data_IF_731732613789
#
_entry.id   IF_731732613789
#
_cell.length_a   1.000
_cell.length_b   1.000
_cell.length_c   1.000
_cell.angle_alpha   90.00
_cell.angle_beta   90.00
_cell.angle_gamma   90.00
#
_symmetry.space_group_name_H-M   'P 1'
#
loop_
_entity.id
_entity.type
_entity.pdbx_description
1 polymer ?
#
# COMPACT_ATOMS: atom_id res chain seq x y z
N UNK A 1 24.03 -26.14 33.86
CA UNK A 1 23.34 -26.20 33.01
C UNK A 1 23.01 -24.75 32.74
N UNK A 2 23.08 -23.88 32.41
CA UNK A 2 22.60 -22.31 31.81
C UNK A 2 21.85 -22.59 30.34
N UNK A 3 20.53 -22.49 30.74
CA UNK A 3 19.50 -22.58 29.47
C UNK A 3 19.26 -20.80 29.15
N UNK A 4 19.20 -20.13 27.97
CA UNK A 4 19.47 -19.13 27.69
C UNK A 4 18.01 -18.81 27.45
N UNK A 5 17.54 -17.24 27.44
CA UNK A 5 16.25 -16.41 27.56
C UNK A 5 15.98 -16.82 25.69
N UNK A 6 14.84 -16.89 25.77
CA UNK A 6 14.01 -17.18 24.93
C UNK A 6 13.09 -15.86 24.81
N UNK A 7 13.10 -14.52 24.73
CA UNK A 7 12.03 -14.02 24.63
C UNK A 7 11.24 -13.40 23.25
N UNK A 8 10.75 -14.58 23.49
CA UNK A 8 9.25 -14.10 21.92
C UNK A 8 9.09 -12.93 21.88
N UNK A 9 9.74 -11.96 21.14
CA UNK A 9 9.49 -10.58 21.09
C UNK A 9 7.99 -10.53 19.60
N UNK A 10 6.67 -10.70 19.97
CA UNK A 10 6.08 -10.83 19.10
C UNK A 10 6.11 -9.27 18.47
N UNK A 11 6.58 -8.99 17.51
CA UNK A 11 6.73 -7.95 17.09
C UNK A 11 5.66 -6.93 16.27
N UNK A 12 5.25 -6.61 17.81
CA UNK A 12 4.35 -5.45 17.92
C UNK A 12 4.58 -4.53 16.98
N UNK A 13 4.08 -4.54 15.49
CA UNK A 13 4.62 -2.95 15.32
C UNK A 13 3.39 -1.73 15.71
N UNK A 14 4.27 -0.88 16.47
CA UNK A 14 3.61 0.06 17.32
C UNK A 14 3.71 0.84 15.89
N UNK A 15 3.25 0.95 15.16
CA UNK A 15 2.84 2.03 14.00
C UNK A 15 1.50 3.28 14.11
N UNK A 16 2.28 4.08 14.58
CA UNK A 16 0.58 5.66 14.32
C UNK A 16 0.23 5.66 13.08
N UNK A 17 -0.67 6.54 12.98
CA UNK A 17 -2.14 6.70 12.31
C UNK A 17 -1.37 6.60 10.50
N UNK A 18 0.08 7.05 10.00
CA UNK A 18 1.18 6.48 9.19
C UNK A 18 1.28 5.50 8.85
N UNK A 19 1.04 4.34 9.58
CA UNK A 19 1.66 3.15 9.22
C UNK A 19 0.78 2.13 8.93
N UNK A 20 -0.33 2.88 8.34
CA UNK A 20 -1.50 1.84 7.80
C UNK A 20 -1.26 1.46 6.41
N UNK A 21 -0.23 2.38 5.60
CA UNK A 21 0.34 1.74 4.25
C UNK A 21 0.97 0.89 4.21
N UNK A 22 0.62 -0.14 3.54
CA UNK A 22 1.47 -1.78 2.64
C UNK A 22 2.88 -1.07 3.08
N UNK A 23 3.96 -2.01 3.13
CA UNK A 23 5.29 -2.05 3.04
C UNK A 23 5.08 -2.06 1.79
N UNK A 24 6.72 -1.53 1.27
CA UNK A 24 7.64 -1.67 0.16
C UNK A 24 7.72 -3.10 -0.60
N UNK A 25 7.31 -3.63 -1.97
CA UNK A 25 6.70 -4.76 -2.29
C UNK A 25 5.95 -5.41 -2.07
N UNK A 26 4.64 -5.17 -1.68
CA UNK A 26 3.47 -5.66 -1.12
C UNK A 26 2.72 -5.05 -1.63
N UNK A 27 1.31 -5.53 -2.03
CA UNK A 27 0.33 -4.70 -2.83
C UNK A 27 -0.13 -3.37 -2.04
N UNK A 28 -0.21 -2.73 -2.75
CA UNK A 28 -0.91 -0.92 -2.43
C UNK A 28 0.98 -0.44 -2.06
N UNK A 29 1.37 -1.16 -1.71
CA UNK A 29 3.15 -0.44 -1.48
C UNK A 29 3.67 -0.04 -2.70
N UNK A 30 4.45 1.17 -2.06
CA UNK A 30 5.75 1.52 -3.33
C UNK A 30 6.39 0.63 -4.33
N UNK A 31 6.51 0.47 -5.50
CA UNK A 31 7.77 -0.26 -5.78
C UNK A 31 8.20 1.27 -7.01
N UNK A 32 10.19 0.93 -7.35
CA UNK A 32 10.43 1.57 -8.10
C UNK A 32 11.75 0.46 -8.66
N UNK A 33 12.03 0.81 -9.40
CA UNK A 33 13.63 0.39 -9.99
C UNK A 33 14.95 1.20 -9.29
N UNK A 34 15.11 0.80 -7.78
CA UNK A 34 16.15 0.78 -7.50
C UNK A 34 15.76 2.06 -6.25
N UNK A 35 16.20 2.31 -4.94
CA UNK A 35 16.82 1.22 -4.26
C UNK A 35 15.99 0.09 -3.73
N UNK A 36 14.59 0.42 -4.48
CA UNK A 36 13.32 -0.59 -4.04
C UNK A 36 12.96 -1.65 -4.47
N UNK A 37 12.97 -2.96 -3.79
CA UNK A 37 12.67 -4.41 -3.77
C UNK A 37 11.84 -4.50 -4.77
N UNK A 38 11.68 -5.55 -5.72
CA UNK A 38 10.74 -5.52 -6.93
C UNK A 38 9.29 -6.32 -6.17
N UNK A 39 8.22 -5.98 -6.75
CA UNK A 39 6.98 -6.56 -5.85
C UNK A 39 6.95 -8.33 -5.79
N UNK A 40 7.03 -8.43 -4.74
CA UNK A 40 6.42 -9.74 -3.94
C UNK A 40 5.61 -11.02 -5.13
N UNK A 41 5.64 -11.59 -5.79
CA UNK A 41 4.95 -12.16 -6.23
C UNK A 41 3.45 -13.48 -5.41
N UNK A 42 2.31 -12.82 -6.00
CA UNK A 42 2.20 -12.67 -7.11
C UNK A 42 1.76 -10.79 -7.54
N UNK A 43 2.55 -9.85 -6.86
CA UNK A 43 2.05 -8.47 -7.39
C UNK A 43 2.86 -8.10 -8.45
N UNK A 44 1.93 -7.43 -9.35
CA UNK A 44 2.98 -6.75 -10.43
C UNK A 44 3.06 -4.86 -10.08
N UNK A 45 4.30 -4.42 -10.64
CA UNK A 45 4.78 -3.10 -10.05
C UNK A 45 4.04 -2.20 -11.73
N UNK A 46 2.76 -1.06 -10.91
CA UNK A 46 2.33 -0.15 -12.17
C UNK A 46 4.05 0.73 -12.39
N UNK A 47 4.28 0.86 -13.51
CA UNK A 47 5.61 1.95 -13.43
C UNK A 47 5.12 3.29 -13.38
N UNK A 48 4.02 3.88 -13.79
CA UNK A 48 3.24 4.71 -13.88
C UNK A 48 2.80 5.43 -12.59
N UNK A 49 2.21 4.62 -12.17
CA UNK A 49 1.78 4.91 -10.68
C UNK A 49 2.76 4.60 -9.44
N UNK A 50 4.00 3.64 -9.64
CA UNK A 50 5.14 3.55 -8.45
C UNK A 50 4.36 2.88 -7.55
N UNK A 51 3.37 1.63 -7.77
CA UNK A 51 2.83 0.72 -6.60
C UNK A 51 2.76 -0.17 -7.04
N UNK A 52 2.81 -1.41 -6.15
CA UNK A 52 3.04 -2.41 -5.94
C UNK A 52 1.08 -3.20 -6.73
N UNK A 53 0.61 -3.66 -7.12
CA UNK A 53 -0.80 -4.38 -7.07
C UNK A 53 -1.54 -5.77 -7.28
N UNK A 54 -1.66 -6.27 -7.21
CA UNK A 54 -2.34 -7.71 -7.39
C UNK A 54 -3.81 -7.89 -8.29
N UNK A 55 -2.92 -8.74 -9.35
CA UNK A 55 -3.57 -8.71 -11.03
C UNK A 55 -5.12 -9.16 -10.99
N UNK A 56 -5.29 -10.36 -9.39
CA UNK A 56 -6.18 -10.98 -9.29
C UNK A 56 -7.17 -10.23 -8.03
N UNK A 57 -7.05 -9.27 -7.11
CA UNK A 57 -7.37 -8.40 -6.46
C UNK A 57 -6.66 -6.98 -6.55
N UNK A 58 -7.01 -6.13 -7.28
CA UNK A 58 -6.10 -5.22 -7.30
C UNK A 58 -6.37 -3.97 -5.90
N UNK A 59 -7.48 -4.02 -5.45
CA UNK A 59 -7.43 -3.59 -4.37
C UNK A 59 -7.03 -4.27 -2.85
N UNK A 60 -6.51 -5.28 -3.07
CA UNK A 60 -6.13 -6.05 -1.92
C UNK A 60 -4.54 -4.97 -1.45
N UNK A 61 -4.61 -4.45 0.06
CA UNK A 61 -3.62 -3.82 0.33
C UNK A 61 -3.77 -2.33 0.24
N UNK A 62 -4.25 -1.87 -0.91
CA UNK A 62 -4.48 -1.00 -0.87
C UNK A 62 -5.14 0.32 -0.11
N UNK A 63 -4.38 1.21 0.55
CA UNK A 63 -5.41 2.02 1.13
C UNK A 63 -4.91 2.90 1.02
N UNK A 64 -6.25 3.79 0.99
CA UNK A 64 -7.00 5.25 0.15
C UNK A 64 -6.87 6.44 1.63
N UNK A 65 -5.67 6.64 2.15
CA UNK A 65 -5.57 7.48 3.85
C UNK A 65 -6.43 7.36 4.73
N UNK A 66 -7.53 5.83 4.65
CA UNK A 66 -8.89 6.03 5.50
C UNK A 66 -9.99 7.40 4.88
N UNK A 67 -9.61 7.92 4.14
CA UNK A 67 -10.67 8.89 3.48
C UNK A 67 -11.10 8.53 1.78
N UNK A 68 -11.29 7.52 1.85
CA UNK A 68 -11.95 7.12 0.30
C UNK A 68 -11.86 4.99 0.22
N UNK A 69 -12.51 5.37 -0.70
CA UNK A 69 -12.65 3.71 -0.84
C UNK A 69 -11.30 3.20 -2.31
N UNK A 70 -11.29 2.14 -2.61
CA UNK A 70 -10.78 1.87 -3.54
C UNK A 70 -11.41 1.03 -4.57
N UNK A 71 -11.41 1.07 -5.83
CA UNK A 71 -12.06 0.61 -6.67
C UNK A 71 -11.14 0.05 -7.92
N UNK A 72 -11.58 -0.66 -8.89
CA UNK A 72 -10.58 -0.59 -10.41
C UNK A 72 -11.45 -0.45 -11.05
N UNK A 73 -10.67 0.36 -11.80
CA UNK A 73 -10.81 1.43 -12.82
C UNK A 73 -11.06 0.55 -13.91
N UNK A 74 -11.66 0.66 -14.83
CA UNK A 74 -12.68 -0.59 -15.77
C UNK A 74 -11.42 -0.19 -17.28
N UNK A 75 -10.93 0.71 -17.33
CA UNK A 75 -10.24 1.15 -18.40
C UNK A 75 -8.25 0.65 -18.23
N UNK A 76 -7.54 0.78 -16.62
CA UNK A 76 -6.75 0.07 -16.76
C UNK A 76 -6.46 -1.36 -16.08
N UNK A 77 -7.92 -1.35 -15.55
CA UNK A 77 -7.26 -2.53 -14.26
C UNK A 77 -6.88 -2.53 -13.48
N UNK A 78 -6.23 -0.85 -12.68
CA UNK A 78 -5.50 -1.36 -11.84
C UNK A 78 -6.69 -0.24 -10.25
N UNK A 79 -6.09 -0.55 -9.44
CA UNK A 79 -6.60 0.16 -8.43
C UNK A 79 -6.61 1.72 -8.23
N UNK A 80 -7.59 2.64 -7.53
CA UNK A 80 -7.87 4.03 -7.75
C UNK A 80 -8.73 4.16 -6.36
N UNK A 81 -8.24 5.09 -5.97
CA UNK A 81 -9.06 5.95 -4.53
C UNK A 81 -10.04 7.20 -5.10
N UNK A 82 -11.17 6.33 -4.71
CA UNK A 82 -12.36 7.19 -4.91
C UNK A 82 -12.16 8.12 -3.27
N UNK A 83 -11.98 9.29 -3.22
CA UNK A 83 -11.95 10.01 -1.89
C UNK A 83 -13.18 10.33 -1.86
N UNK A 84 -13.81 10.43 -0.08
CA UNK A 84 -14.90 11.18 0.47
C UNK A 84 -15.28 12.72 -0.16
N UNK A 85 -15.88 13.30 0.20
CA UNK A 85 -16.10 14.56 -0.26
C UNK A 85 -15.77 15.74 0.95
N UNK A 86 -14.72 16.49 0.36
CA UNK A 86 -13.32 17.36 0.95
C UNK A 86 -12.03 16.73 1.23
N UNK A 87 -11.93 15.58 0.46
CA UNK A 87 -10.42 14.60 0.15
C UNK A 87 -10.15 14.78 -1.42
N UNK A 88 -8.96 15.05 -1.73
CA UNK A 88 -9.22 14.95 -3.26
C UNK A 88 -7.61 14.05 -3.27
N UNK A 89 -7.54 13.33 -4.31
CA UNK A 89 -6.37 12.42 -4.71
C UNK A 89 -5.43 13.26 -6.01
N UNK A 90 -4.18 13.02 -5.53
CA UNK A 90 -3.06 13.27 -6.59
C UNK A 90 -3.24 11.98 -7.75
N UNK A 91 -3.16 12.63 -9.17
CA UNK A 91 -3.30 11.22 -10.29
C UNK A 91 -2.04 10.81 -9.91
N UNK A 92 -2.26 9.01 -9.91
CA UNK A 92 -1.30 7.92 -9.08
C UNK A 92 -0.80 8.06 -8.09
N UNK A 93 -1.32 8.23 -7.37
CA UNK A 93 -1.45 8.45 -5.73
C UNK A 93 -2.76 7.49 -5.44
N UNK A 94 -2.22 6.63 -4.97
CA UNK A 94 -3.68 5.40 -4.02
C UNK A 94 -3.84 6.59 -2.64
N UNK A 95 -3.61 7.68 -2.20
CA UNK A 95 -3.93 8.19 -1.41
C UNK A 95 -5.16 9.27 -1.72
N UNK A 96 -5.90 9.82 -0.63
CA UNK A 96 -6.64 10.61 -0.45
C UNK A 96 -6.47 11.63 0.61
N UNK A 97 -5.90 13.23 0.39
CA UNK A 97 -5.34 14.34 0.95
C UNK A 97 -6.39 15.08 1.62
N UNK A 98 -6.69 15.52 2.63
CA UNK A 98 -6.74 16.76 2.97
C UNK A 98 -6.55 18.37 1.86
N UNK A 99 -7.33 18.85 1.91
CA UNK A 99 -7.23 20.18 1.56
C UNK A 99 -6.27 20.92 2.02
N UNK A 100 -5.02 21.62 1.56
CA UNK A 100 -4.30 22.53 2.21
C UNK A 100 -4.62 24.03 2.29
#
# INVERSE_FOLDING_TARGET
MFLFLGAAALACYSGGEREKEPPPGYPGGLCRSEPMTPCEEPALCDLEGGYCYDPDDPCTGVFCGGFGECFIDQSSLLPQCRCDPGYFNERYFLICEPPS
#
